data_IF_427753130784
#
_entry.id   IF_427753130784
#
_cell.length_a   1.000
_cell.length_b   1.000
_cell.length_c   1.000
_cell.angle_alpha   90.00
_cell.angle_beta   90.00
_cell.angle_gamma   90.00
#
_symmetry.space_group_name_H-M   'P 1'
#
loop_
_entity.id
_entity.type
_entity.pdbx_description
1 polymer ?
#
# COMPACT_ATOMS: atom_id res chain seq x y z
N UNK A 1 -45.33 -2.67 -7.54
CA UNK A 1 -44.43 -3.14 -6.70
C UNK A 1 -42.97 -2.49 -6.70
N UNK A 2 -43.16 -1.55 -6.29
CA UNK A 2 -42.14 -0.30 -6.14
C UNK A 2 -40.18 -1.48 -5.48
N UNK A 3 -39.45 -1.52 -6.29
CA UNK A 3 -38.01 -2.03 -5.65
C UNK A 3 -37.00 -0.53 -5.16
N UNK A 4 -37.76 -0.12 -4.42
CA UNK A 4 -37.64 1.52 -3.85
C UNK A 4 -37.41 1.93 -2.79
N UNK A 5 -36.61 0.14 -2.07
CA UNK A 5 -35.82 0.35 -0.93
C UNK A 5 -34.83 -0.51 -1.00
N UNK A 6 -34.45 -1.42 -1.73
CA UNK A 6 -33.18 -1.93 -1.97
C UNK A 6 -32.30 -0.60 -2.23
N UNK A 7 -31.73 0.19 -0.55
CA UNK A 7 -30.47 0.48 -0.09
C UNK A 7 -29.28 -0.53 -0.51
N UNK A 8 -29.29 -0.93 -2.32
CA UNK A 8 -27.49 -0.51 -2.34
C UNK A 8 -27.07 0.24 -1.81
N UNK A 9 -26.35 0.41 -0.53
CA UNK A 9 -25.36 0.88 -0.69
C UNK A 9 -24.46 0.83 -1.80
N UNK A 10 -24.60 1.45 -2.33
CA UNK A 10 -22.94 1.65 -3.65
C UNK A 10 -22.54 0.83 -2.81
N UNK A 11 -22.01 0.27 -3.86
CA UNK A 11 -20.66 -0.97 -3.36
C UNK A 11 -19.45 -0.39 -4.09
N UNK A 12 -19.40 0.79 -3.23
CA UNK A 12 -18.63 2.02 -4.20
C UNK A 12 -18.92 2.99 -3.14
N UNK A 13 -19.78 3.33 -2.18
CA UNK A 13 -19.58 4.42 -1.31
C UNK A 13 -18.81 4.07 -0.10
N UNK A 14 -17.64 4.64 0.15
CA UNK A 14 -16.97 4.48 1.14
C UNK A 14 -15.70 3.61 0.73
N UNK A 15 -15.29 3.65 -0.80
CA UNK A 15 -13.69 3.46 -0.64
C UNK A 15 -13.59 4.94 -0.17
N UNK A 16 -12.35 4.31 1.42
CA UNK A 16 -11.89 5.50 1.73
C UNK A 16 -11.11 6.15 0.79
N UNK A 17 -12.05 7.86 0.23
CA UNK A 17 -10.89 8.75 -0.84
C UNK A 17 -10.00 8.20 -0.36
N UNK A 18 -8.79 8.34 -1.37
CA UNK A 18 -7.18 7.80 -1.64
C UNK A 18 -6.77 8.68 -0.83
N UNK A 19 -7.40 10.01 -0.21
CA UNK A 19 -6.92 11.42 -0.25
C UNK A 19 -6.30 11.75 -0.07
N UNK A 20 -4.70 10.90 0.37
CA UNK A 20 -3.57 11.41 -0.36
C UNK A 20 -2.92 10.27 -0.36
N UNK A 21 -2.54 10.02 -1.50
CA UNK A 21 -1.13 8.84 -1.82
C UNK A 21 -0.36 9.07 -1.10
N UNK A 22 -0.21 9.20 0.21
CA UNK A 22 0.98 9.51 1.13
C UNK A 22 1.31 8.36 1.74
N UNK A 23 2.99 9.06 2.41
CA UNK A 23 3.87 8.13 2.67
C UNK A 23 3.25 7.16 3.80
N UNK A 24 2.35 8.49 4.96
CA UNK A 24 1.73 7.75 5.95
C UNK A 24 0.81 6.37 5.71
N UNK A 25 0.18 7.19 4.39
CA UNK A 25 -1.16 5.80 3.64
C UNK A 25 -0.59 4.31 3.78
N UNK A 26 0.90 5.08 2.86
CA UNK A 26 1.52 3.58 3.24
C UNK A 26 2.10 2.78 3.58
N UNK A 27 2.54 3.35 4.71
CA UNK A 27 3.22 2.76 5.93
C UNK A 27 2.16 2.10 6.83
N UNK A 28 0.85 2.73 6.99
CA UNK A 28 -0.48 2.10 7.52
C UNK A 28 -0.77 0.46 6.87
N UNK A 29 -1.06 0.97 5.47
CA UNK A 29 -1.03 0.13 5.00
C UNK A 29 -0.29 -1.40 4.40
N UNK A 30 1.00 -0.97 4.99
CA UNK A 30 2.44 -1.99 4.96
C UNK A 30 2.16 -2.85 6.56
N UNK A 31 1.91 -2.16 7.28
CA UNK A 31 1.31 -2.46 8.71
C UNK A 31 0.13 -3.39 8.77
N UNK A 32 -1.19 -2.78 8.48
CA UNK A 32 -2.22 -4.00 8.11
C UNK A 32 -1.70 -5.17 7.46
N UNK A 33 -0.77 -5.00 5.93
CA UNK A 33 -1.07 -6.25 5.28
C UNK A 33 1.09 -7.23 6.26
N UNK A 34 0.79 -6.56 7.40
CA UNK A 34 2.37 -7.55 8.12
C UNK A 34 3.46 -7.30 7.29
N UNK A 35 3.80 -6.66 6.20
CA UNK A 35 5.03 -6.89 5.58
C UNK A 35 6.36 -5.88 6.17
N UNK A 36 7.21 -7.11 6.25
CA UNK A 36 8.52 -6.53 6.15
C UNK A 36 9.20 -5.50 5.59
N UNK A 37 8.79 -4.21 5.96
CA UNK A 37 10.05 -3.55 4.73
C UNK A 37 11.05 -3.14 4.94
N UNK A 38 11.63 -3.55 6.18
CA UNK A 38 13.11 -3.21 6.59
C UNK A 38 13.71 -4.71 6.63
N UNK A 39 14.68 -4.38 6.27
CA UNK A 39 16.25 -6.10 6.23
C UNK A 39 16.25 -6.06 7.80
N UNK A 40 16.35 -7.23 8.29
CA UNK A 40 16.63 -7.90 9.76
C UNK A 40 17.74 -7.44 10.39
N UNK A 41 19.02 -7.38 9.50
CA UNK A 41 20.27 -6.73 10.13
C UNK A 41 20.47 -5.35 10.13
N UNK A 42 19.40 -4.48 9.13
CA UNK A 42 19.35 -3.22 9.82
C UNK A 42 18.58 -3.32 10.80
N UNK A 43 17.56 -3.65 11.09
CA UNK A 43 16.76 -3.40 12.73
C UNK A 43 17.30 -3.93 13.68
N UNK A 44 18.47 -4.72 13.54
CA UNK A 44 19.21 -5.51 14.43
C UNK A 44 20.50 -4.38 14.76
N UNK A 45 20.89 -3.64 13.58
CA UNK A 45 21.96 -2.54 13.99
C UNK A 45 21.44 -1.61 14.15
N UNK A 46 20.01 -0.99 14.18
CA UNK A 46 19.04 0.46 14.24
C UNK A 46 18.72 -0.28 15.95
N UNK A 47 18.80 -1.55 17.00
CA UNK A 47 18.50 -1.56 17.90
C UNK A 47 20.09 -1.67 18.38
N UNK A 48 21.38 -1.85 18.13
CA UNK A 48 22.19 -1.95 18.62
C UNK A 48 22.75 -0.34 18.85
N UNK A 49 22.48 1.01 17.49
CA UNK A 49 22.53 1.83 17.70
C UNK A 49 21.70 2.50 18.82
N UNK A 50 20.24 2.72 18.87
CA UNK A 50 19.65 3.29 19.90
C UNK A 50 20.16 2.50 21.26
N UNK A 51 20.38 1.80 21.00
CA UNK A 51 20.88 0.89 22.32
C UNK A 51 22.01 1.52 23.27
N UNK A 52 22.59 1.57 21.95
CA UNK A 52 24.16 2.70 22.51
C UNK A 52 23.87 4.01 22.84
N UNK A 53 24.14 4.51 24.17
CA UNK A 53 23.95 5.96 24.89
C UNK A 53 25.17 6.17 23.98
N UNK A 54 24.93 7.30 23.46
CA UNK A 54 26.01 7.73 22.49
C UNK A 54 26.99 8.59 23.41
N UNK A 55 28.18 8.49 23.44
CA UNK A 55 29.44 8.26 24.53
C UNK A 55 29.52 8.76 25.50
N UNK A 56 29.12 7.98 26.82
CA UNK A 56 30.43 8.41 27.84
C UNK A 56 31.88 8.40 27.24
N UNK A 57 32.75 10.12 27.45
CA UNK A 57 34.23 9.85 26.58
C UNK A 57 34.92 9.24 27.21
N UNK A 58 35.00 7.96 28.02
CA UNK A 58 35.54 7.16 29.02
C UNK A 58 36.25 6.08 28.71
N UNK A 59 35.87 4.89 27.88
CA UNK A 59 36.07 3.83 27.27
C UNK A 59 37.05 3.80 25.91
N UNK A 60 37.99 4.75 25.65
CA UNK A 60 39.11 4.56 24.85
C UNK A 60 40.26 4.74 26.19
N UNK A 61 40.75 3.25 26.35
CA UNK A 61 42.08 3.61 27.12
C UNK A 61 42.92 3.06 26.17
N UNK A 62 43.60 4.10 24.99
CA UNK A 62 44.95 3.73 24.69
C UNK A 62 45.47 4.67 24.36
N UNK A 63 46.69 4.68 24.74
CA UNK A 63 47.55 6.22 25.04
C UNK A 63 47.64 7.21 23.62
N UNK A 64 47.67 8.68 23.87
CA UNK A 64 47.35 9.54 22.55
C UNK A 64 48.71 9.27 22.00
N UNK A 65 49.08 9.31 20.65
CA UNK A 65 49.50 9.93 20.01
C UNK A 65 49.83 10.96 19.56
N UNK A 66 50.49 12.47 19.84
CA UNK A 66 50.15 13.98 19.68
C UNK A 66 50.33 13.87 18.05
N UNK A 67 48.97 13.88 17.13
CA UNK A 67 48.55 13.72 15.78
C UNK A 67 48.28 15.49 16.27
N UNK A 68 49.29 16.68 15.26
CA UNK A 68 49.03 18.18 15.00
C UNK A 68 47.89 18.06 14.18
N UNK A 69 47.10 19.39 15.63
CA UNK A 69 45.63 19.95 14.98
C UNK A 69 45.81 20.05 13.29
N UNK A 70 45.23 19.28 12.48
CA UNK A 70 44.57 19.20 10.99
C UNK A 70 43.74 20.59 11.20
N UNK A 71 43.26 21.28 10.32
CA UNK A 71 42.64 21.99 10.16
C UNK A 71 41.00 21.88 10.08
N UNK A 72 40.36 21.64 11.10
CA UNK A 72 39.31 21.80 11.52
C UNK A 72 37.84 21.21 10.67
N UNK A 73 38.00 20.47 9.90
CA UNK A 73 37.03 19.85 8.60
C UNK A 73 36.94 18.32 9.48
N UNK A 74 35.22 18.34 9.29
CA UNK A 74 34.87 17.09 9.95
C UNK A 74 34.00 16.95 8.53
N UNK A 75 34.55 15.07 8.16
CA UNK A 75 34.06 14.49 7.19
C UNK A 75 34.16 15.22 5.50
N UNK A 76 35.34 15.56 5.56
CA UNK A 76 35.38 16.64 4.41
C UNK A 76 34.88 18.06 3.87
N UNK A 77 34.25 18.37 5.16
CA UNK A 77 33.23 19.82 5.50
C UNK A 77 34.28 20.81 5.91
N UNK A 78 34.03 22.10 5.73
CA UNK A 78 35.08 23.00 6.13
C UNK A 78 34.60 23.66 7.51
N UNK A 79 33.52 22.98 7.88
CA UNK A 79 32.63 23.15 9.18
C UNK A 79 31.75 22.25 9.57
N UNK A 80 31.38 22.08 10.85
CA UNK A 80 30.44 20.86 11.20
C UNK A 80 28.90 21.74 10.77
N UNK A 81 28.67 22.93 10.72
CA UNK A 81 27.53 23.49 10.51
C UNK A 81 26.81 23.23 8.84
N UNK A 82 28.13 23.29 8.08
CA UNK A 82 28.15 23.24 7.10
C UNK A 82 27.73 22.08 6.19
N UNK A 83 28.14 20.70 7.25
CA UNK A 83 28.34 19.45 7.11
C UNK A 83 26.57 18.81 7.10
N UNK A 84 26.53 19.36 8.38
CA UNK A 84 24.70 19.36 9.09
C UNK A 84 23.58 20.21 7.85
N UNK A 85 23.92 21.04 7.38
CA UNK A 85 23.25 21.59 6.39
C UNK A 85 23.17 20.85 5.00
N UNK A 86 23.81 20.34 4.51
CA UNK A 86 24.55 18.78 3.33
C UNK A 86 23.39 17.81 4.02
N UNK A 87 23.47 17.59 5.18
CA UNK A 87 22.90 16.40 5.94
C UNK A 87 21.15 16.79 5.67
N UNK A 88 20.93 17.90 5.88
CA UNK A 88 19.49 18.20 5.81
C UNK A 88 19.00 18.39 4.41
N UNK A 89 19.85 18.73 3.43
CA UNK A 89 19.39 18.95 2.14
C UNK A 89 19.18 17.41 1.68
N UNK A 90 19.98 16.51 1.82
CA UNK A 90 20.31 15.62 1.27
C UNK A 90 18.83 14.43 2.53
N UNK A 91 18.78 14.94 3.42
CA UNK A 91 17.25 13.79 3.73
C UNK A 91 16.28 14.59 3.37
N UNK A 92 16.39 15.87 3.15
CA UNK A 92 14.55 16.39 2.45
C UNK A 92 14.87 15.58 1.09
N UNK A 93 15.47 15.62 0.52
CA UNK A 93 15.47 15.00 -1.22
C UNK A 93 15.46 13.69 -1.25
N UNK A 94 15.50 12.84 -0.13
CA UNK A 94 15.62 11.69 0.04
C UNK A 94 13.60 10.98 0.47
N UNK A 95 13.41 12.36 1.36
CA UNK A 95 11.81 12.30 1.65
C UNK A 95 11.25 12.57 0.40
N UNK A 96 11.63 13.47 -0.45
CA UNK A 96 10.42 13.70 -1.31
C UNK A 96 10.81 12.57 -2.38
N UNK A 97 11.95 12.20 -2.81
CA UNK A 97 11.91 10.94 -3.22
C UNK A 97 10.99 9.43 -3.18
N UNK A 98 10.98 9.26 -1.65
CA UNK A 98 10.20 8.45 -0.86
C UNK A 98 8.73 8.76 -0.89
N UNK A 99 8.49 9.68 -0.90
CA UNK A 99 7.00 10.80 -0.78
C UNK A 99 6.37 10.35 -2.26
N UNK A 100 7.70 10.49 -3.68
CA UNK A 100 6.87 9.88 -5.12
C UNK A 100 6.69 8.26 -5.13
N UNK A 101 7.70 7.36 -4.71
CA UNK A 101 7.59 6.32 -4.63
C UNK A 101 6.21 6.26 -4.05
N UNK A 102 6.02 6.27 -2.77
CA UNK A 102 4.72 6.39 -2.29
C UNK A 102 3.17 6.26 -2.83
N UNK A 103 3.73 7.55 -3.36
CA UNK A 103 2.24 7.84 -4.60
C UNK A 103 2.14 6.97 -5.40
N UNK A 104 3.12 6.20 -6.48
CA UNK A 104 3.20 5.59 -7.29
C UNK A 104 2.74 3.87 -7.03
N UNK A 105 3.15 3.45 -5.59
CA UNK A 105 2.59 2.43 -5.63
C UNK A 105 1.68 2.47 -5.08
N UNK A 106 0.99 3.46 -4.28
CA UNK A 106 -0.36 3.79 -4.13
C UNK A 106 -1.46 3.62 -5.10
N UNK A 107 -1.09 4.28 -6.23
CA UNK A 107 -1.88 4.54 -7.54
C UNK A 107 -1.88 2.62 -8.40
N UNK A 108 -0.76 2.42 -8.48
CA UNK A 108 -0.58 0.95 -8.85
C UNK A 108 -1.46 -0.04 -8.24
N UNK A 109 -1.37 -0.27 -6.77
CA UNK A 109 -2.54 -0.77 -5.81
C UNK A 109 -3.83 -0.59 -5.88
N UNK A 110 -4.39 0.44 -6.44
CA UNK A 110 -5.68 0.68 -6.73
C UNK A 110 -6.18 0.37 -7.98
N UNK A 111 -5.21 0.27 -9.29
CA UNK A 111 -5.56 0.09 -10.36
C UNK A 111 -5.74 -1.20 -10.29
N UNK A 112 -4.91 -2.18 -9.86
CA UNK A 112 -4.85 -3.66 -9.67
C UNK A 112 -5.60 -3.91 -9.06
N UNK A 113 -6.52 -3.09 -7.55
CA UNK A 113 -7.31 -3.86 -6.91
C UNK A 113 -8.77 -3.78 -8.07
N UNK A 114 -8.86 -2.54 -8.26
CA UNK A 114 -9.72 -2.24 -9.84
C UNK A 114 -9.77 -3.43 -10.58
N UNK A 115 -8.92 -3.93 -11.46
CA UNK A 115 -8.55 -4.76 -12.50
C UNK A 115 -9.18 -6.20 -11.76
N UNK A 116 -8.93 -6.72 -10.65
CA UNK A 116 -8.96 -7.75 -9.90
C UNK A 116 -10.76 -8.03 -10.03
N UNK A 117 -11.38 -6.55 -9.09
CA UNK A 117 -12.83 -6.84 -8.86
C UNK A 117 -13.24 -6.71 -10.55
N UNK A 118 -12.91 -6.05 -11.47
CA UNK A 118 -13.13 -6.23 -12.92
C UNK A 118 -13.35 -7.75 -13.28
N UNK A 119 -12.33 -8.77 -12.93
CA UNK A 119 -12.33 -9.40 -13.61
C UNK A 119 -12.85 -10.70 -12.67
N UNK A 120 -13.10 -10.38 -11.54
CA UNK A 120 -13.98 -11.28 -10.82
C UNK A 120 -15.63 -11.15 -11.20
N UNK A 121 -16.01 -9.71 -11.53
CA UNK A 121 -17.19 -9.41 -12.22
C UNK A 121 -17.51 -10.34 -13.00
N UNK A 122 -16.05 -10.19 -14.29
CA UNK A 122 -16.62 -10.84 -15.61
C UNK A 122 -16.90 -12.43 -15.14
N UNK A 123 -15.92 -13.29 -14.24
CA UNK A 123 -15.92 -14.24 -14.37
C UNK A 123 -17.74 -15.04 -13.12
N UNK A 124 -17.59 -14.16 -12.72
CA UNK A 124 -19.35 -14.69 -12.17
C UNK A 124 -20.16 -14.33 -13.11
N UNK A 125 -20.16 -13.28 -14.23
CA UNK A 125 -20.82 -13.07 -15.68
C UNK A 125 -20.89 -14.40 -16.26
N UNK A 126 -19.72 -15.14 -16.73
CA UNK A 126 -19.53 -16.11 -17.18
C UNK A 126 -19.96 -17.49 -16.77
N UNK A 127 -19.88 -17.14 -15.46
CA UNK A 127 -20.50 -18.48 -14.80
C UNK A 127 -22.01 -18.41 -14.39
N UNK A 128 -22.91 -17.02 -14.28
CA UNK A 128 -24.33 -17.19 -14.66
C UNK A 128 -25.01 -17.37 -15.70
N UNK A 129 -23.98 -17.33 -16.92
CA UNK A 129 -24.60 -16.98 -18.32
C UNK A 129 -24.53 -18.86 -18.95
N UNK A 130 -23.54 -19.72 -18.28
CA UNK A 130 -23.19 -21.07 -18.36
C UNK A 130 -24.19 -21.59 -17.62
N UNK A 131 -24.65 -21.19 -16.67
CA UNK A 131 -25.71 -21.57 -15.55
C UNK A 131 -27.12 -21.43 -16.13
N UNK A 132 -27.30 -20.23 -16.84
CA UNK A 132 -28.34 -19.78 -17.86
C UNK A 132 -28.92 -20.63 -18.83
N UNK A 133 -27.44 -20.97 -19.25
CA UNK A 133 -27.33 -21.71 -20.93
C UNK A 133 -28.13 -23.53 -20.63
N UNK A 134 -27.15 -24.05 -19.49
CA UNK A 134 -28.11 -25.53 -18.99
C UNK A 134 -28.85 -25.62 -18.36
N UNK A 135 -29.47 -24.79 -17.88
CA UNK A 135 -31.02 -24.19 -17.35
C UNK A 135 -32.11 -24.41 -18.42
N UNK A 136 -31.77 -23.22 -19.01
CA UNK A 136 -32.85 -23.29 -19.86
C UNK A 136 -32.74 -24.01 -21.32
N UNK A 137 -31.82 -25.28 -21.34
CA UNK A 137 -32.21 -26.04 -22.58
C UNK A 137 -33.53 -27.28 -21.81
N UNK A 138 -33.00 -28.03 -20.65
CA UNK A 138 -34.19 -28.50 -20.13
C UNK A 138 -35.43 -27.97 -20.10
N UNK A 139 -35.29 -26.69 -19.54
CA UNK A 139 -36.95 -25.55 -19.56
C UNK A 139 -37.53 -25.60 -20.59
N UNK A 140 -36.83 -25.22 -22.00
CA UNK A 140 -37.32 -25.10 -22.79
C UNK A 140 -38.15 -26.30 -23.61
N UNK A 141 -37.64 -27.78 -23.38
CA UNK A 141 -38.57 -28.86 -23.76
C UNK A 141 -39.99 -29.11 -22.43
N UNK A 142 -40.02 -28.79 -21.40
CA UNK A 142 -41.07 -28.53 -21.06
C UNK A 142 -42.14 -26.97 -21.28
N UNK A 143 -41.67 -26.61 -21.76
CA UNK A 143 -42.69 -25.42 -22.45
C UNK A 143 -42.10 -23.85 -21.40
N UNK A 144 -41.38 -23.85 -20.77
CA UNK A 144 -40.78 -23.04 -19.98
C UNK A 144 -39.81 -21.94 -20.16
N UNK A 145 -40.18 -20.77 -20.37
CA UNK A 145 -38.99 -19.62 -20.78
C UNK A 145 -38.01 -19.14 -19.45
N UNK A 146 -37.15 -18.02 -19.94
CA UNK A 146 -36.46 -17.08 -19.14
C UNK A 146 -37.44 -16.90 -17.75
N UNK A 147 -37.25 -16.82 -16.21
CA UNK A 147 -38.03 -16.29 -15.23
C UNK A 147 -37.82 -15.04 -15.39
N UNK A 148 -38.92 -14.27 -15.09
CA UNK A 148 -38.81 -12.93 -14.63
C UNK A 148 -38.74 -12.67 -13.43
N UNK A 149 -37.23 -12.12 -13.14
CA UNK A 149 -36.90 -11.78 -12.05
C UNK A 149 -37.96 -10.93 -11.03
N UNK A 150 -38.10 -9.81 -11.56
CA UNK A 150 -39.13 -8.65 -11.16
C UNK A 150 -40.92 -8.93 -10.39
N UNK A 151 -41.13 -9.93 -11.53
CA UNK A 151 -41.87 -10.50 -10.82
C UNK A 151 -42.80 -12.22 -10.43
N UNK A 152 -41.41 -12.29 -10.27
CA UNK A 152 -41.09 -13.48 -9.92
C UNK A 152 -41.73 -15.01 -10.64
N UNK A 153 -41.89 -14.70 -11.95
CA UNK A 153 -42.68 -16.05 -12.65
C UNK A 153 -41.71 -16.33 -14.26
N UNK A 154 -42.22 -17.66 -14.23
CA UNK A 154 -41.61 -18.24 -15.44
C UNK A 154 -42.93 -17.70 -16.59
N UNK A 155 -42.35 -17.22 -17.78
CA UNK A 155 -43.82 -17.49 -18.78
C UNK A 155 -43.88 -18.23 -19.45
N UNK A 156 -44.70 -19.35 -19.86
CA UNK A 156 -44.96 -20.02 -20.62
C UNK A 156 -44.58 -20.43 -22.14
N UNK A 157 -44.42 -20.98 -23.00
CA UNK A 157 -44.12 -21.14 -24.35
C UNK A 157 -45.50 -21.35 -24.89
#
# INVERSE_FOLDING_TARGET
MALSQLKFKELGEEEPTWEQENLESLKALAAKLKLQTRRPSYLEWEARVRGQRWGTPGALQSPPQPRQPQPGGVCGFATVEAALEWLRTELREMQALDQRLAQQLMRLRARLHRLKVEQACHQHKEMLDDAAFLLSTPLKHIGVTRMNINSRRFSLC
#
